data_IF_167443731937
#
_entry.id   IF_167443731937
#
_cell.length_a   1.000
_cell.length_b   1.000
_cell.length_c   1.000
_cell.angle_alpha   90.00
_cell.angle_beta   90.00
_cell.angle_gamma   90.00
#
_symmetry.space_group_name_H-M   'P 1'
#
loop_
_entity.id
_entity.type
_entity.pdbx_description
1 polymer ?
#
# COMPACT_ATOMS: atom_id res chain seq x y z
N UNK A 1 1.89 5.49 -13.27
CA UNK A 1 2.63 6.69 -13.06
C UNK A 1 1.64 8.19 -12.67
N UNK A 2 1.47 8.74 -14.19
CA UNK A 2 -0.14 10.04 -13.95
C UNK A 2 -1.20 9.46 -13.26
N UNK A 3 -1.02 8.52 -13.96
CA UNK A 3 -2.74 8.08 -13.38
C UNK A 3 -2.50 7.75 -11.57
N UNK A 4 -1.73 7.36 -11.25
CA UNK A 4 -1.68 7.68 -9.13
C UNK A 4 -1.46 8.47 -8.92
N UNK A 5 -0.96 9.65 -9.46
CA UNK A 5 -1.35 10.94 -9.45
C UNK A 5 -2.45 11.62 -9.29
N UNK A 6 -3.38 11.55 -10.13
CA UNK A 6 -4.78 12.06 -10.43
C UNK A 6 -5.19 11.06 -10.10
N UNK A 7 -5.56 10.06 -9.48
CA UNK A 7 -6.50 9.13 -8.22
C UNK A 7 -5.71 8.91 -7.37
N UNK A 8 -4.70 9.32 -6.94
CA UNK A 8 -4.37 9.62 -5.16
C UNK A 8 -4.87 11.25 -4.95
N UNK A 9 -4.43 12.47 -6.10
CA UNK A 9 -5.30 13.40 -5.32
C UNK A 9 -6.69 13.50 -5.63
N UNK A 10 -7.64 12.64 -5.92
CA UNK A 10 -8.79 12.66 -6.02
C UNK A 10 -9.10 12.07 -4.83
N UNK A 11 -8.95 10.89 -4.18
CA UNK A 11 -8.90 10.32 -3.06
C UNK A 11 -8.94 10.83 -1.98
N UNK A 12 -7.37 11.79 -1.87
CA UNK A 12 -7.29 12.46 -0.96
C UNK A 12 -8.30 13.46 -0.40
N UNK A 13 -9.31 14.43 -1.58
CA UNK A 13 -10.30 15.06 -1.18
C UNK A 13 -11.39 14.49 -0.98
N UNK A 14 -11.95 13.62 -1.57
CA UNK A 14 -12.78 12.66 -1.44
C UNK A 14 -13.18 12.27 -0.07
N UNK A 15 -11.99 11.26 0.29
CA UNK A 15 -12.49 11.09 2.09
C UNK A 15 -12.00 11.93 3.09
N UNK A 16 -11.69 13.41 2.56
CA UNK A 16 -12.00 14.54 3.68
C UNK A 16 -10.95 14.46 4.48
N UNK A 17 -9.38 13.57 4.13
CA UNK A 17 -8.36 14.02 5.12
C UNK A 17 -7.74 15.62 5.30
N UNK A 18 -6.44 15.51 6.21
CA UNK A 18 -6.43 16.65 6.50
C UNK A 18 -6.05 17.90 5.64
N UNK A 19 -6.79 18.61 5.29
CA UNK A 19 -6.07 19.61 3.96
C UNK A 19 -4.96 20.51 4.84
N UNK A 20 -4.05 19.91 5.20
CA UNK A 20 -2.48 20.41 5.19
C UNK A 20 -1.46 20.46 4.17
N UNK A 21 -1.05 20.84 3.38
CA UNK A 21 -0.02 20.62 2.30
C UNK A 21 1.22 19.78 2.68
N UNK A 22 1.81 19.72 3.47
CA UNK A 22 2.50 18.71 3.93
C UNK A 22 2.00 17.42 3.83
N UNK A 23 1.11 16.85 4.54
CA UNK A 23 -0.05 15.96 4.81
C UNK A 23 -0.44 15.24 3.29
N UNK A 24 -1.02 16.35 2.36
CA UNK A 24 -1.16 15.94 1.30
C UNK A 24 -0.16 15.73 -0.06
N UNK A 25 1.05 16.46 0.68
CA UNK A 25 2.32 15.55 0.10
C UNK A 25 2.57 14.74 -0.10
N UNK A 26 2.98 14.15 1.63
CA UNK A 26 3.41 13.00 1.88
C UNK A 26 2.35 11.74 1.34
N UNK A 27 0.96 12.13 1.92
CA UNK A 27 0.33 10.70 1.49
C UNK A 27 0.32 10.83 -0.32
N UNK A 28 0.63 11.33 -1.04
CA UNK A 28 0.93 11.70 -2.46
C UNK A 28 2.42 10.71 -2.96
N UNK A 29 2.85 11.24 -2.11
CA UNK A 29 4.68 10.48 -2.29
C UNK A 29 4.01 8.74 -1.49
N UNK A 30 3.44 8.65 -0.39
CA UNK A 30 3.41 7.18 -0.10
C UNK A 30 3.04 6.11 -1.23
N UNK A 31 1.72 6.59 -1.94
CA UNK A 31 0.97 5.96 -3.07
C UNK A 31 1.67 6.15 -4.15
N UNK A 32 2.13 7.06 -4.40
CA UNK A 32 3.33 6.98 -5.59
C UNK A 32 4.80 5.86 -5.39
N UNK A 33 5.37 6.18 -4.22
CA UNK A 33 5.97 5.20 -4.10
C UNK A 33 5.78 3.48 -3.58
N UNK A 34 4.74 3.38 -3.37
CA UNK A 34 3.60 2.01 -3.07
C UNK A 34 3.11 1.45 -4.29
N UNK A 35 3.18 2.29 -5.44
CA UNK A 35 2.95 2.23 -6.73
C UNK A 35 4.29 1.75 -7.77
N UNK A 36 5.46 2.19 -7.62
CA UNK A 36 6.60 1.83 -8.24
C UNK A 36 6.78 0.90 -7.75
N UNK A 37 6.82 0.19 -6.52
CA UNK A 37 7.28 -0.89 -6.09
C UNK A 37 6.57 -2.02 -6.63
N UNK A 38 5.46 -2.01 -6.66
CA UNK A 38 4.01 -2.75 -7.22
C UNK A 38 4.58 -3.23 -8.82
N UNK A 39 4.84 -1.99 -9.34
CA UNK A 39 5.31 -1.86 -10.94
C UNK A 39 6.64 -2.84 -11.29
N UNK A 40 7.78 -2.38 -10.06
CA UNK A 40 8.79 -3.10 -9.84
C UNK A 40 8.73 -5.01 -9.68
N UNK A 41 7.87 -5.05 -8.92
CA UNK A 41 7.70 -6.69 -8.68
C UNK A 41 7.14 -7.28 -9.33
N UNK A 42 5.70 -6.56 -10.27
CA UNK A 42 5.61 -7.27 -11.42
C UNK A 42 6.38 -6.85 -12.47
N UNK A 43 7.45 -6.31 -12.86
CA UNK A 43 8.32 -6.74 -13.84
C UNK A 43 9.46 -7.84 -13.32
N UNK A 44 10.33 -8.06 -12.14
CA UNK A 44 10.75 -8.89 -11.67
C UNK A 44 10.18 -10.26 -11.77
N UNK A 45 8.47 -10.40 -11.64
CA UNK A 45 8.21 -11.99 -11.98
C UNK A 45 7.86 -11.81 -13.20
N UNK A 46 7.55 -10.82 -14.39
CA UNK A 46 7.47 -11.16 -15.54
C UNK A 46 8.97 -11.87 -16.33
N UNK A 47 10.18 -11.51 -16.03
CA UNK A 47 11.41 -11.23 -16.26
C UNK A 47 12.14 -12.93 -15.49
N UNK A 48 11.67 -13.22 -14.26
CA UNK A 48 11.85 -14.63 -14.00
C UNK A 48 10.75 -15.81 -14.42
N UNK A 49 9.93 -15.86 -14.38
CA UNK A 49 8.67 -16.66 -15.72
C UNK A 49 8.97 -16.68 -16.58
N UNK A 50 9.15 -18.41 -17.20
CA UNK A 50 9.20 -18.48 -18.23
C UNK A 50 8.18 -18.55 -19.28
N UNK A 51 7.25 -18.72 -19.30
CA UNK A 51 6.16 -18.52 -20.01
C UNK A 51 4.90 -17.49 -19.36
N UNK A 52 4.54 -16.90 -20.04
CA UNK A 52 3.13 -15.70 -19.64
C UNK A 52 2.01 -16.72 -19.09
N UNK A 53 1.86 -18.04 -19.61
CA UNK A 53 0.68 -18.75 -18.58
C UNK A 53 1.38 -19.30 -17.36
N UNK A 54 2.23 -18.99 -16.99
CA UNK A 54 3.22 -19.25 -15.61
C UNK A 54 2.86 -17.99 -14.87
N UNK A 55 3.40 -17.11 -15.87
CA UNK A 55 3.34 -15.47 -14.87
C UNK A 55 2.02 -14.86 -14.39
N UNK A 56 1.24 -15.16 -14.99
CA UNK A 56 -0.02 -14.89 -15.16
C UNK A 56 -0.63 -15.15 -13.56
N UNK A 57 -0.89 -16.07 -13.81
CA UNK A 57 -1.01 -17.17 -12.15
C UNK A 57 -0.20 -16.87 -10.65
N UNK A 58 1.55 -16.71 -11.43
CA UNK A 58 2.29 -15.97 -10.01
C UNK A 58 1.74 -14.83 -9.87
N UNK A 59 1.64 -14.15 -10.48
CA UNK A 59 1.27 -12.64 -10.27
C UNK A 59 0.14 -12.20 -9.53
N UNK A 60 -1.03 -13.34 -9.44
CA UNK A 60 -2.02 -13.04 -8.96
C UNK A 60 -1.93 -13.58 -7.71
N UNK A 61 -1.75 -14.85 -7.05
CA UNK A 61 -1.10 -14.95 -6.03
C UNK A 61 -0.39 -14.35 -5.33
N UNK A 62 0.50 -13.83 -5.65
CA UNK A 62 1.53 -12.83 -5.32
C UNK A 62 0.84 -11.28 -4.72
N UNK A 63 -0.04 -10.60 -5.59
CA UNK A 63 -0.69 -10.45 -5.49
C UNK A 63 -2.21 -9.63 -4.16
N UNK A 64 -2.38 -11.29 -4.12
CA UNK A 64 -3.58 -12.09 -3.29
C UNK A 64 -2.57 -11.82 -1.59
N UNK A 65 -1.63 -12.45 -1.65
CA UNK A 65 -0.38 -12.78 -0.52
C UNK A 65 -0.24 -10.95 0.17
N UNK A 66 -0.03 -10.27 -0.43
CA UNK A 66 0.00 -8.98 -0.34
C UNK A 66 -1.10 -8.23 0.59
N UNK A 67 -2.05 -8.61 -0.35
CA UNK A 67 -3.35 -7.81 -0.24
C UNK A 67 -3.98 -8.60 1.71
N UNK A 68 -4.29 -9.55 1.64
CA UNK A 68 -4.38 -10.57 2.76
C UNK A 68 -3.73 -10.18 3.85
N UNK A 69 -1.85 -9.59 3.73
CA UNK A 69 -0.94 -9.44 4.77
C UNK A 69 -0.85 -8.09 5.01
N UNK A 70 -1.71 -7.07 4.15
CA UNK A 70 -1.39 -6.00 3.89
C UNK A 70 -1.77 -4.98 5.87
N UNK A 71 -2.87 -5.59 6.75
CA UNK A 71 -2.56 -5.26 7.73
C UNK A 71 -3.96 -4.73 7.61
N UNK A 72 -5.12 -4.74 6.36
CA UNK A 72 -6.66 -4.41 6.88
C UNK A 72 -7.04 -5.53 6.86
N UNK A 73 -7.03 -6.18 6.06
CA UNK A 73 -7.94 -7.53 5.88
C UNK A 73 -7.48 -8.17 6.98
N UNK A 74 -6.43 -8.60 7.18
CA UNK A 74 -5.93 -9.48 8.76
C UNK A 74 -5.66 -8.21 9.35
N UNK A 75 -5.55 -8.34 10.34
CA UNK A 75 -5.31 -7.37 11.01
C UNK A 75 -4.00 -7.52 11.88
N UNK A 76 -2.76 -7.42 12.06
CA UNK A 76 -1.57 -7.22 12.74
C UNK A 76 -1.58 -8.38 14.00
N UNK A 77 -2.20 -7.96 14.92
CA UNK A 77 -2.32 -9.01 15.83
C UNK A 77 -3.62 -10.68 15.89
N UNK A 78 -4.10 -10.40 14.76
CA UNK A 78 -4.37 -11.65 14.05
C UNK A 78 -3.34 -12.41 13.44
N UNK A 79 -2.09 -12.43 12.97
CA UNK A 79 -1.36 -12.65 12.00
C UNK A 79 -0.82 -14.13 13.02
N UNK A 80 -0.74 -14.95 12.46
CA UNK A 80 0.07 -15.78 13.80
C UNK A 80 1.71 -15.31 13.31
N UNK A 81 2.67 -15.65 14.40
CA UNK A 81 3.88 -15.55 14.62
C UNK A 81 4.63 -15.78 13.63
N UNK A 82 4.47 -16.86 13.07
CA UNK A 82 5.18 -17.61 12.34
C UNK A 82 5.03 -16.80 10.56
N UNK A 83 4.17 -16.06 10.17
CA UNK A 83 3.95 -15.77 9.11
C UNK A 83 3.51 -13.90 9.40
N UNK A 84 4.39 -13.31 10.49
CA UNK A 84 4.59 -12.07 10.46
C UNK A 84 5.48 -11.02 9.64
N UNK A 85 6.65 -11.96 9.07
CA UNK A 85 7.59 -11.75 8.36
C UNK A 85 6.92 -10.87 6.93
N UNK A 86 5.82 -11.46 6.21
CA UNK A 86 5.01 -11.68 5.05
C UNK A 86 4.68 -9.60 5.38
N UNK A 87 3.83 -9.62 7.02
CA UNK A 87 3.17 -8.17 6.90
C UNK A 87 4.31 -7.32 6.51
N UNK A 88 5.60 -7.22 7.20
CA UNK A 88 6.80 -6.31 6.88
C UNK A 88 7.27 -6.45 5.73
N UNK A 89 7.29 -7.37 4.35
CA UNK A 89 8.41 -7.25 3.61
C UNK A 89 6.62 -6.64 2.13
N UNK A 90 5.22 -6.68 3.39
CA UNK A 90 4.44 -6.04 2.05
C UNK A 90 4.61 -4.57 1.96
N UNK A 91 4.62 -3.54 0.59
CA UNK A 91 5.10 -2.35 0.57
C UNK A 91 3.33 -1.91 1.14
N UNK A 92 2.49 -2.70 1.27
CA UNK A 92 1.16 -2.12 1.12
C UNK A 92 1.04 -2.10 2.63
N UNK A 93 1.42 -2.71 3.96
CA UNK A 93 1.33 -2.51 5.28
C UNK A 93 1.98 -1.22 4.95
N UNK A 94 2.93 -0.97 4.51
CA UNK A 94 3.60 0.35 5.01
C UNK A 94 2.91 1.75 4.74
N UNK A 95 2.15 1.58 3.38
CA UNK A 95 1.65 2.46 2.69
C UNK A 95 0.62 2.76 3.86
N UNK A 96 -0.44 2.20 3.99
CA UNK A 96 -1.63 1.99 5.10
C UNK A 96 -0.68 2.68 6.69
N UNK A 97 -0.10 2.06 6.68
CA UNK A 97 0.38 2.52 8.00
C UNK A 97 0.88 4.06 7.97
N UNK A 98 1.49 4.57 7.18
CA UNK A 98 2.48 6.17 6.68
C UNK A 98 1.31 7.01 7.06
N UNK A 99 -0.24 6.37 5.81
CA UNK A 99 -1.43 7.25 5.48
C UNK A 99 -1.99 7.67 6.97
N UNK A 100 -2.26 6.40 7.74
CA UNK A 100 -2.32 6.27 8.68
C UNK A 100 -2.05 7.49 10.16
N UNK A 101 -0.89 7.33 9.84
CA UNK A 101 -0.06 8.32 10.98
C UNK A 101 -0.16 9.33 10.46
N UNK A 102 -0.13 9.87 9.07
CA UNK A 102 -0.17 10.85 8.80
C UNK A 102 -1.31 11.82 9.02
N UNK A 103 -2.19 11.71 9.32
CA UNK A 103 -3.88 11.60 9.42
C UNK A 103 -4.02 11.97 10.54
N UNK A 104 -3.99 10.23 11.54
CA UNK A 104 -4.27 10.10 12.97
C UNK A 104 -3.42 11.48 14.11
N UNK A 105 -2.00 11.42 13.26
CA UNK A 105 -1.46 12.28 14.48
C UNK A 105 -1.93 13.69 14.03
N UNK A 106 -2.79 14.03 13.18
CA UNK A 106 -3.08 15.53 13.74
C UNK A 106 -4.19 15.82 15.25
N UNK A 107 -3.91 16.76 15.21
CA UNK A 107 -4.61 17.97 16.77
C UNK A 107 -6.17 17.19 16.52
N UNK A 108 -7.01 17.22 15.54
CA UNK A 108 -8.12 17.40 15.02
C UNK A 108 -8.95 16.43 15.82
N UNK A 109 -7.60 15.18 15.44
CA UNK A 109 -8.29 13.80 16.41
C UNK A 109 -7.79 13.40 17.56
N UNK A 110 -6.86 13.96 18.18
CA UNK A 110 -6.21 13.94 18.82
C UNK A 110 -7.39 14.65 20.62
N UNK A 111 -8.51 14.94 20.14
CA UNK A 111 -9.68 15.45 21.25
C UNK A 111 -10.26 14.27 22.00
N UNK A 112 -10.33 14.18 23.33
CA UNK A 112 -11.03 13.18 23.72
C UNK A 112 -12.36 13.37 24.05
#
# INVERSE_FOLDING_TARGET
MIETLVFGSIIYWMTGFVATAGGFLFFELVVFLTSMMFAAWFFFLAVVSPDMNVAGPITMFSLFFFTLFCGFVVTKGQIPDYLIWMYWFSPQAWGIRAAAVNQYTDSRFTVC
#
